data_IF_766373400830
#
_entry.id   IF_766373400830
#
_cell.length_a   1.000
_cell.length_b   1.000
_cell.length_c   1.000
_cell.angle_alpha   90.00
_cell.angle_beta   90.00
_cell.angle_gamma   90.00
#
_symmetry.space_group_name_H-M   'P 1'
#
loop_
_entity.id
_entity.type
_entity.pdbx_description
1 polymer ?
#
# COMPACT_ATOMS: atom_id res chain seq x y z
N UNK A 1 -10.58 -20.93 -14.41
CA UNK A 1 -11.27 -20.48 -12.97
C UNK A 1 -12.76 -20.20 -13.41
N UNK A 2 -13.95 -21.14 -12.81
CA UNK A 2 -15.02 -20.83 -13.12
C UNK A 2 -15.79 -19.39 -12.49
N UNK A 3 -16.66 -18.93 -12.58
CA UNK A 3 -18.00 -18.19 -11.81
C UNK A 3 -17.48 -18.78 -9.92
N UNK A 4 -18.33 -20.16 -10.41
CA UNK A 4 -18.44 -20.97 -8.85
C UNK A 4 -16.92 -21.01 -8.23
N UNK A 5 -15.93 -21.54 -8.79
CA UNK A 5 -15.04 -21.73 -8.07
C UNK A 5 -14.07 -20.06 -7.81
N UNK A 6 -14.48 -19.07 -8.54
CA UNK A 6 -14.12 -17.83 -8.13
C UNK A 6 -14.64 -17.27 -6.55
N UNK A 7 -15.99 -17.32 -6.78
CA UNK A 7 -16.87 -17.14 -5.39
C UNK A 7 -16.91 -17.88 -4.25
N UNK A 8 -16.09 -18.95 -4.36
CA UNK A 8 -15.57 -19.65 -3.31
C UNK A 8 -14.38 -19.89 -2.97
N UNK A 9 -13.55 -19.26 -3.76
CA UNK A 9 -12.35 -18.45 -2.83
C UNK A 9 -12.56 -17.39 -2.52
N UNK A 10 -13.27 -16.54 -2.81
CA UNK A 10 -13.44 -15.11 -2.19
C UNK A 10 -14.52 -15.20 -0.84
N UNK A 11 -15.43 -16.65 -0.93
CA UNK A 11 -16.40 -16.22 0.12
C UNK A 11 -15.92 -16.03 1.49
N UNK A 12 -15.23 -16.40 2.35
CA UNK A 12 -14.03 -16.48 3.78
C UNK A 12 -13.89 -14.62 3.62
N UNK A 13 -13.05 -14.81 2.78
CA UNK A 13 -12.98 -13.05 2.86
C UNK A 13 -13.78 -11.79 3.09
N UNK A 14 -14.56 -12.18 2.28
CA UNK A 14 -15.94 -11.58 2.17
C UNK A 14 -16.84 -11.70 3.27
N UNK A 15 -16.94 -12.49 3.86
CA UNK A 15 -17.36 -12.86 5.02
C UNK A 15 -16.92 -11.84 6.38
N UNK A 16 -15.32 -12.11 6.58
CA UNK A 16 -14.55 -11.58 7.53
C UNK A 16 -14.77 -9.94 6.96
N UNK A 17 -14.60 -9.82 6.01
CA UNK A 17 -14.43 -8.30 5.93
C UNK A 17 -15.55 -7.31 6.22
N UNK A 18 -16.83 -7.66 5.58
CA UNK A 18 -18.32 -7.50 6.17
C UNK A 18 -18.56 -7.22 7.67
N UNK A 19 -17.75 -8.27 8.15
CA UNK A 19 -17.75 -8.44 9.87
C UNK A 19 -16.53 -7.87 10.55
N UNK A 20 -15.78 -6.95 9.69
CA UNK A 20 -14.89 -5.54 10.62
C UNK A 20 -13.76 -6.64 10.47
N UNK A 21 -13.68 -7.48 10.34
CA UNK A 21 -12.21 -8.73 11.47
C UNK A 21 -11.44 -9.38 10.21
N UNK A 22 -11.24 -8.79 8.82
CA UNK A 22 -10.29 -8.82 7.97
C UNK A 22 -9.37 -7.92 7.76
N UNK A 23 -7.64 -8.50 8.26
CA UNK A 23 -7.13 -7.40 8.73
C UNK A 23 -6.16 -7.52 7.37
N UNK A 24 -6.39 -8.26 6.52
CA UNK A 24 -5.46 -8.29 5.12
C UNK A 24 -6.13 -8.42 3.92
N UNK A 25 -7.47 -6.99 3.94
CA UNK A 25 -8.25 -7.22 2.64
C UNK A 25 -7.59 -6.74 1.29
N UNK A 26 -6.52 -6.20 1.21
CA UNK A 26 -5.49 -5.86 0.17
C UNK A 26 -5.59 -7.74 -0.73
N UNK A 27 -5.56 -8.82 0.44
CA UNK A 27 -5.11 -9.73 -0.29
C UNK A 27 -6.20 -10.67 -0.88
N UNK A 28 -7.50 -9.99 -1.34
CA UNK A 28 -8.56 -10.48 -2.29
C UNK A 28 -9.04 -9.03 -2.81
N UNK A 29 -8.93 -7.88 -2.26
CA UNK A 29 -9.31 -6.54 -2.92
C UNK A 29 -8.16 -5.82 -3.77
N UNK A 30 -8.89 -5.69 -4.54
CA UNK A 30 -7.66 -5.00 -5.67
C UNK A 30 -7.39 -5.89 -7.25
N UNK A 31 -6.27 -5.46 -7.28
CA UNK A 31 -5.71 -6.21 -8.95
C UNK A 31 -4.70 -7.41 -8.45
N UNK A 32 -4.86 -9.09 -8.77
CA UNK A 32 -4.06 -9.86 -8.23
C UNK A 32 -3.78 -10.90 -9.76
N UNK A 33 -2.29 -11.31 -9.90
CA UNK A 33 -2.36 -12.08 -11.21
C UNK A 33 -2.83 -13.26 -10.55
N UNK A 34 -3.22 -14.04 -11.31
CA UNK A 34 -3.87 -15.32 -11.59
C UNK A 34 -3.17 -15.91 -12.52
N UNK A 35 -2.58 -17.16 -12.22
CA UNK A 35 -2.00 -18.09 -13.08
C UNK A 35 -2.70 -19.83 -12.60
N UNK A 36 -3.71 -20.25 -12.69
CA UNK A 36 -4.24 -21.30 -12.30
C UNK A 36 -5.26 -22.48 -13.82
N UNK A 37 -5.02 -23.29 -13.50
CA UNK A 37 -6.10 -24.04 -14.52
C UNK A 37 -5.74 -23.99 -16.13
N UNK A 38 -4.68 -23.32 -16.63
CA UNK A 38 -4.67 -22.61 -18.01
C UNK A 38 -4.92 -21.18 -17.95
N UNK A 39 -5.59 -20.88 -17.12
CA UNK A 39 -6.24 -19.17 -16.75
C UNK A 39 -4.68 -18.29 -16.71
N UNK A 40 -4.58 -17.18 -17.80
CA UNK A 40 -3.10 -16.59 -16.80
C UNK A 40 -4.29 -15.27 -17.31
N UNK A 41 -3.83 -14.47 -16.10
CA UNK A 41 -4.40 -12.99 -16.39
C UNK A 41 -4.29 -12.34 -14.61
N UNK A 42 -5.26 -11.25 -14.62
CA UNK A 42 -5.87 -10.59 -13.34
C UNK A 42 -6.91 -10.52 -12.83
N UNK A 43 -7.19 -11.10 -11.89
CA UNK A 43 -8.24 -10.82 -10.92
C UNK A 43 -8.76 -9.42 -10.25
N UNK A 44 -9.48 -8.94 -10.56
CA UNK A 44 -10.12 -7.70 -9.97
C UNK A 44 -11.16 -7.95 -9.34
N UNK A 45 -11.01 -7.37 -8.04
CA UNK A 45 -12.45 -7.33 -6.53
C UNK A 45 -12.30 -6.01 -6.24
N UNK A 46 -13.53 -6.05 -6.29
CA UNK A 46 -13.86 -4.26 -5.86
C UNK A 46 -14.99 -4.42 -5.25
N UNK A 47 -14.82 -3.71 -3.76
CA UNK A 47 -16.11 -4.00 -2.75
C UNK A 47 -16.95 -2.53 -3.31
N UNK A 48 -18.36 -2.51 -3.90
CA UNK A 48 -18.94 -1.54 -4.09
C UNK A 48 -20.04 -1.84 -4.20
N UNK A 49 -20.97 -1.80 -2.68
CA UNK A 49 -22.06 -2.72 -1.95
C UNK A 49 -23.58 -1.97 -2.97
N UNK A 50 -23.39 -0.26 -3.00
CA UNK A 50 -24.24 0.14 -3.67
C UNK A 50 -24.13 0.38 -4.92
N UNK A 51 -23.61 -0.39 -5.80
CA UNK A 51 -23.11 -0.31 -7.47
C UNK A 51 -24.23 -1.01 -7.94
N UNK A 52 -24.93 -0.69 -9.20
CA UNK A 52 -26.20 -1.51 -9.77
C UNK A 52 -25.04 -2.25 -10.76
N UNK A 53 -23.63 -2.03 -11.26
CA UNK A 53 -22.81 -2.56 -11.87
C UNK A 53 -21.51 -2.06 -11.47
N UNK A 54 -20.63 -2.91 -11.92
CA UNK A 54 -18.77 -2.51 -11.61
C UNK A 54 -18.43 -2.89 -13.04
N UNK A 55 -17.26 -1.86 -13.65
CA UNK A 55 -16.46 -2.43 -15.15
C UNK A 55 -15.44 -2.26 -14.00
N UNK A 56 -14.28 -2.72 -15.31
CA UNK A 56 -12.86 -2.32 -15.52
C UNK A 56 -12.69 -1.77 -16.55
N UNK A 57 -12.10 -1.06 -16.95
CA UNK A 57 -11.42 -0.52 -18.15
C UNK A 57 -10.00 -0.29 -18.20
N UNK A 58 -9.08 -0.51 -19.29
CA UNK A 58 -7.76 -0.21 -18.74
C UNK A 58 -7.21 -0.28 -20.34
N UNK A 59 -6.06 -0.63 -20.70
CA UNK A 59 -5.05 -0.26 -21.69
C UNK A 59 -5.46 -1.64 -22.60
N UNK A 60 -5.80 -2.95 -21.61
CA UNK A 60 -5.71 -4.49 -22.05
C UNK A 60 -7.16 -4.58 -22.81
N UNK A 61 -8.05 -3.83 -22.69
CA UNK A 61 -9.23 -3.78 -23.06
C UNK A 61 -10.06 -2.29 -24.39
N UNK A 62 -8.80 -1.83 -24.26
CA UNK A 62 -8.92 -0.33 -25.21
C UNK A 62 -10.02 0.66 -24.39
N UNK A 63 -9.65 0.83 -23.31
CA UNK A 63 -10.21 1.89 -22.24
C UNK A 63 -11.61 1.15 -22.51
N UNK A 64 -12.34 -0.37 -22.41
CA UNK A 64 -14.23 -0.35 -22.52
C UNK A 64 -14.10 -0.87 -21.51
N UNK A 65 -15.40 -0.28 -21.12
CA UNK A 65 -16.10 -1.26 -19.75
C UNK A 65 -16.75 -2.93 -20.14
N UNK A 66 -15.65 -3.58 -19.15
CA UNK A 66 -15.33 -4.40 -18.90
C UNK A 66 -16.18 -5.03 -17.71
N UNK A 67 -17.44 -6.08 -17.56
CA UNK A 67 -18.38 -6.21 -16.61
C UNK A 67 -17.84 -6.80 -15.72
N UNK A 68 -17.99 -6.73 -14.39
CA UNK A 68 -17.37 -7.51 -13.41
C UNK A 68 -18.82 -7.85 -12.63
N UNK A 69 -18.38 -9.39 -11.91
CA UNK A 69 -20.03 -10.10 -11.67
C UNK A 69 -20.13 -10.08 -10.25
N UNK A 70 -21.03 -9.52 -10.17
CA UNK A 70 -21.44 -9.46 -8.52
C UNK A 70 -21.20 -10.57 -7.51
N UNK A 71 -20.19 -10.90 -6.74
CA UNK A 71 -20.34 -12.20 -6.05
C UNK A 71 -21.10 -12.41 -4.68
N UNK A 72 -20.80 -11.55 -3.70
CA UNK A 72 -21.73 -11.60 -2.73
C UNK A 72 -21.19 -10.42 -1.57
N UNK A 73 -21.59 -9.71 -0.47
CA UNK A 73 -21.71 -8.70 0.17
C UNK A 73 -20.96 -7.41 -0.55
N UNK A 74 -21.34 -7.40 -1.38
CA UNK A 74 -21.10 -6.16 -2.05
C UNK A 74 -19.97 -5.89 -2.91
N UNK A 75 -19.15 -7.20 -3.08
CA UNK A 75 -18.17 -7.43 -3.41
C UNK A 75 -18.52 -7.73 -4.93
N UNK A 76 -17.59 -7.48 -6.23
CA UNK A 76 -17.58 -7.28 -7.67
C UNK A 76 -16.03 -7.93 -8.15
N UNK A 77 -16.33 -8.82 -8.64
CA UNK A 77 -15.08 -9.68 -9.54
C UNK A 77 -15.30 -9.76 -10.66
N UNK A 78 -14.06 -10.26 -11.28
CA UNK A 78 -13.77 -11.01 -12.66
C UNK A 78 -13.01 -11.57 -12.90
N UNK A 79 -11.89 -12.24 -13.78
CA UNK A 79 -10.66 -12.35 -14.75
C UNK A 79 -10.71 -11.71 -15.69
N UNK A 80 -9.40 -10.96 -16.10
CA UNK A 80 -9.16 -10.31 -17.30
C UNK A 80 -8.09 -10.60 -17.67
N UNK A 81 -8.44 -11.54 -18.91
CA UNK A 81 -7.53 -12.35 -19.27
C UNK A 81 -6.60 -11.24 -21.01
N UNK A 82 -5.25 -11.46 -20.92
CA UNK A 82 -4.50 -10.06 -21.66
C UNK A 82 -4.68 -9.02 -20.65
N UNK A 83 -4.55 -8.78 -19.51
CA UNK A 83 -4.36 -7.88 -18.48
C UNK A 83 -2.77 -8.36 -18.35
N UNK A 84 -1.69 -6.95 -18.38
CA UNK A 84 -0.46 -7.18 -17.83
C UNK A 84 0.29 -6.33 -17.12
N UNK A 85 0.99 -6.84 -16.65
CA UNK A 85 1.69 -5.81 -15.35
C UNK A 85 2.04 -3.98 -15.84
N UNK A 86 2.05 -3.17 -15.40
CA UNK A 86 2.35 -1.99 -16.08
C UNK A 86 1.46 -1.29 -17.03
N UNK A 87 0.49 -1.89 -17.40
CA UNK A 87 -0.78 -1.53 -17.84
C UNK A 87 -1.70 -0.64 -16.82
N UNK A 88 -2.28 0.63 -17.56
CA UNK A 88 -3.05 1.25 -16.84
C UNK A 88 -4.75 0.90 -16.56
N UNK A 89 -5.73 1.33 -15.40
CA UNK A 89 -6.46 0.95 -15.46
C UNK A 89 -7.51 1.93 -14.38
N UNK A 90 -9.16 1.91 -14.60
CA UNK A 90 -9.67 2.61 -13.89
C UNK A 90 -10.85 1.66 -13.25
N UNK A 91 -11.84 1.75 -12.47
CA UNK A 91 -12.59 1.04 -12.03
C UNK A 91 -14.09 2.07 -12.38
N UNK A 92 -15.33 1.82 -13.21
CA UNK A 92 -16.47 2.30 -13.65
C UNK A 92 -17.23 1.40 -12.40
N UNK A 93 -17.87 2.68 -12.14
CA UNK A 93 -19.36 2.56 -10.95
C UNK A 93 -20.19 2.95 -11.64
N UNK A 94 -21.08 1.77 -12.08
CA UNK A 94 -22.77 2.41 -12.23
C UNK A 94 -23.64 2.58 -11.27
N UNK A 95 -24.23 4.04 -10.61
CA UNK A 95 -25.21 3.97 -9.79
C UNK A 95 -26.47 3.73 -10.49
N UNK A 96 -26.93 3.16 -11.41
CA UNK A 96 -28.07 2.92 -11.44
C UNK A 96 -29.27 3.83 -12.26
N UNK A 97 -28.52 5.04 -12.43
CA UNK A 97 -28.94 6.28 -12.92
C UNK A 97 -28.73 6.81 -14.39
N UNK A 98 -27.63 6.20 -15.19
CA UNK A 98 -27.49 6.08 -16.11
C UNK A 98 -25.98 6.69 -16.24
N UNK A 99 -25.52 6.83 -15.14
CA UNK A 99 -23.94 8.11 -15.00
C UNK A 99 -23.10 6.72 -14.51
N UNK A 100 -22.17 6.08 -15.09
CA UNK A 100 -20.83 5.78 -15.11
C UNK A 100 -19.40 6.55 -14.00
N UNK A 101 -19.31 6.46 -13.15
CA UNK A 101 -18.06 7.23 -12.18
C UNK A 101 -16.81 6.69 -12.20
N UNK A 102 -15.92 7.21 -12.92
CA UNK A 102 -14.54 6.45 -13.33
C UNK A 102 -13.72 6.83 -12.10
N UNK A 103 -13.00 5.64 -11.36
CA UNK A 103 -12.43 6.21 -10.27
C UNK A 103 -11.06 5.53 -10.24
N UNK A 104 -9.89 5.15 -9.62
CA UNK A 104 -8.58 4.88 -9.25
C UNK A 104 -9.11 3.81 -8.12
N UNK A 105 -8.64 2.59 -8.01
CA UNK A 105 -8.75 1.21 -7.34
C UNK A 105 -8.12 1.26 -6.20
N UNK A 106 -8.85 1.42 -4.65
CA UNK A 106 -8.47 1.73 -3.79
C UNK A 106 -7.45 0.81 -2.88
N UNK A 107 -7.19 -0.60 -3.87
CA UNK A 107 -6.42 -1.50 -3.51
C UNK A 107 -5.37 -1.44 -4.14
N UNK A 108 -5.49 -0.55 -5.15
CA UNK A 108 -4.20 -0.83 -5.99
C UNK A 108 -2.92 -0.41 -5.42
N UNK A 109 -1.67 -0.97 -5.94
CA UNK A 109 -0.77 -0.85 -5.56
C UNK A 109 0.45 -0.64 -6.44
N UNK A 110 0.03 0.15 -7.38
CA UNK A 110 1.09 1.22 -7.99
C UNK A 110 -0.31 2.29 -9.22
N UNK A 111 0.13 3.40 -8.90
CA UNK A 111 -0.72 4.52 -9.66
C UNK A 111 0.47 5.19 -10.69
N UNK A 112 0.16 5.73 -11.69
CA UNK A 112 0.60 6.91 -12.54
C UNK A 112 0.43 7.90 -12.15
N UNK A 113 1.91 8.58 -12.21
CA UNK A 113 2.51 10.08 -11.00
C UNK A 113 1.33 10.87 -11.82
N UNK A 114 1.08 12.14 -11.28
CA UNK A 114 0.24 13.16 -10.98
C UNK A 114 0.89 13.83 -11.97
N UNK A 115 -0.21 14.44 -13.28
CA UNK A 115 -1.17 14.92 -13.39
C UNK A 115 -2.13 13.42 -13.49
N UNK A 116 -1.93 12.63 -13.98
CA UNK A 116 -2.27 11.23 -14.42
C UNK A 116 -3.08 10.73 -13.05
N UNK A 117 -3.96 9.81 -13.22
CA UNK A 117 -4.90 9.48 -12.50
C UNK A 117 -5.43 8.13 -12.72
N UNK A 118 -4.90 7.30 -13.67
CA UNK A 118 -4.97 5.50 -13.34
C UNK A 118 -4.33 4.87 -12.41
N UNK A 119 -4.56 3.41 -11.75
CA UNK A 119 -4.07 2.65 -11.52
C UNK A 119 -3.70 1.85 -11.97
N UNK A 120 -2.32 1.37 -11.94
CA UNK A 120 -1.81 0.66 -12.63
C UNK A 120 -1.74 -1.02 -12.12
N UNK A 121 -1.76 -1.55 -13.33
CA UNK A 121 -1.84 -3.09 -13.14
C UNK A 121 -0.18 -3.22 -12.40
N UNK A 122 0.14 -4.27 -11.00
CA UNK A 122 0.79 -4.21 -10.71
C UNK A 122 0.81 -5.40 -8.93
N UNK A 123 1.61 -6.14 -9.04
CA UNK A 123 1.45 -7.47 -8.21
C UNK A 123 2.22 -7.09 -6.86
N UNK A 124 2.14 -8.07 -5.79
CA UNK A 124 2.54 -8.03 -4.59
C UNK A 124 3.83 -9.11 -4.58
N UNK A 125 5.28 -9.28 -5.40
CA UNK A 125 5.60 -10.22 -6.09
C UNK A 125 6.91 -10.20 -4.60
N UNK A 126 7.35 -11.16 -4.33
CA UNK A 126 8.16 -12.34 -3.24
C UNK A 126 9.57 -10.83 -3.82
N UNK A 127 9.93 -10.53 -1.83
CA UNK A 127 10.73 -10.36 -2.06
C UNK A 127 11.97 -10.52 -0.92
N UNK A 128 13.34 -11.08 -1.20
CA UNK A 128 14.03 -11.53 -0.90
C UNK A 128 14.98 -10.57 0.28
N UNK A 129 14.70 -10.63 1.60
CA UNK A 129 15.02 -9.92 2.92
C UNK A 129 16.31 -10.38 3.13
N UNK A 130 17.09 -9.07 3.18
CA UNK A 130 18.85 -9.80 3.40
C UNK A 130 18.77 -9.19 5.46
N UNK A 131 17.61 -8.59 6.02
CA UNK A 131 18.16 -8.23 7.32
C UNK A 131 17.50 -8.77 8.56
N UNK A 132 17.77 -9.97 8.11
CA UNK A 132 17.26 -11.08 9.64
C UNK A 132 18.05 -11.21 10.91
N UNK A 133 19.52 -10.33 10.80
CA UNK A 133 20.39 -10.32 11.62
C UNK A 133 19.68 -9.45 12.76
N UNK A 134 19.51 -8.08 11.87
CA UNK A 134 18.80 -7.17 12.48
C UNK A 134 17.23 -7.38 12.83
N UNK A 135 16.25 -7.96 12.15
CA UNK A 135 14.96 -8.79 13.08
C UNK A 135 15.23 -9.62 13.78
N UNK A 136 15.73 -10.54 14.15
CA UNK A 136 16.52 -10.89 14.97
C UNK A 136 16.96 -10.11 16.30
N UNK A 137 17.24 -9.33 16.43
CA UNK A 137 18.21 -8.17 17.41
C UNK A 137 16.97 -7.01 17.80
N UNK A 138 16.39 -6.91 16.90
CA UNK A 138 15.63 -5.46 17.21
C UNK A 138 14.66 -5.42 18.53
N UNK A 139 14.65 -6.38 19.05
CA UNK A 139 14.00 -6.44 20.22
C UNK A 139 14.94 -5.75 21.16
N UNK A 140 15.97 -5.69 21.40
CA UNK A 140 16.97 -5.31 21.86
C UNK A 140 17.33 -3.94 22.46
N UNK A 141 17.43 -3.85 20.49
CA UNK A 141 17.80 -2.53 19.93
C UNK A 141 16.76 -1.48 20.71
N UNK A 142 15.73 -2.04 19.91
CA UNK A 142 14.47 -0.51 20.29
C UNK A 142 14.00 -1.78 21.67
N UNK A 143 14.48 -1.75 22.80
CA UNK A 143 14.36 -1.49 24.05
C UNK A 143 13.80 -0.05 24.65
N UNK A 144 12.36 0.01 25.34
CA UNK A 144 12.23 1.31 26.33
C UNK A 144 13.23 1.95 26.70
N UNK A 145 14.59 0.93 27.05
CA UNK A 145 15.79 1.86 27.86
C UNK A 145 16.68 2.34 27.12
N UNK A 146 16.65 2.10 25.99
CA UNK A 146 17.78 2.50 24.76
C UNK A 146 17.47 4.39 24.43
N UNK A 147 18.40 4.65 24.29
CA UNK A 147 18.56 6.37 23.97
C UNK A 147 17.86 5.81 22.16
N UNK A 148 17.00 7.26 22.30
CA UNK A 148 16.05 7.58 20.99
C UNK A 148 16.40 8.45 20.18
N UNK A 149 17.30 8.62 19.05
CA UNK A 149 17.70 9.78 18.40
C UNK A 149 17.20 9.90 16.97
N UNK A 150 15.81 10.45 16.72
CA UNK A 150 14.87 10.25 15.34
C UNK A 150 15.06 11.21 14.58
N UNK A 151 15.64 11.25 13.47
CA UNK A 151 15.86 11.80 12.24
C UNK A 151 14.39 11.61 11.10
N UNK A 152 13.48 12.50 11.59
CA UNK A 152 12.54 12.92 10.46
C UNK A 152 12.64 13.66 9.11
N UNK A 153 12.19 13.05 8.11
CA UNK A 153 12.61 13.53 6.88
C UNK A 153 11.49 13.00 5.92
N UNK A 154 11.39 14.26 5.07
CA UNK A 154 10.63 14.49 3.79
C UNK A 154 11.02 13.75 2.84
N UNK A 155 11.23 12.97 2.20
CA UNK A 155 11.76 12.69 1.06
C UNK A 155 11.64 13.11 -0.23
N UNK A 156 10.87 14.00 -0.55
CA UNK A 156 10.73 15.10 -2.03
C UNK A 156 11.76 16.41 -1.50
N UNK A 157 12.09 16.48 -0.33
CA UNK A 157 12.55 18.00 -0.28
C UNK A 157 13.83 17.71 0.68
N UNK A 158 14.35 16.84 1.52
CA UNK A 158 15.32 16.25 2.27
C UNK A 158 16.66 16.66 0.97
N UNK A 159 16.99 16.74 -0.14
CA UNK A 159 17.88 16.60 -1.31
C UNK A 159 17.13 17.01 -2.44
N UNK A 160 17.66 17.44 -3.29
CA UNK A 160 17.06 16.99 -4.93
C UNK A 160 18.41 17.43 -5.85
N UNK A 161 18.26 16.96 -6.81
CA UNK A 161 19.38 17.06 -8.19
C UNK A 161 19.13 18.24 -8.66
N UNK A 162 20.14 19.23 -9.46
CA UNK A 162 20.45 19.99 -9.78
C UNK A 162 19.27 20.58 -11.00
N UNK A 163 18.54 19.59 -11.45
CA UNK A 163 17.35 19.90 -12.16
C UNK A 163 16.10 20.12 -11.82
N UNK A 164 15.94 19.87 -10.50
CA UNK A 164 14.83 20.19 -9.08
C UNK A 164 14.44 18.66 -9.40
N UNK A 165 14.77 17.91 -9.52
CA UNK A 165 14.42 16.26 -9.45
C UNK A 165 14.64 15.83 -8.24
N UNK A 166 13.28 15.17 -6.89
CA UNK A 166 13.70 14.14 -5.87
C UNK A 166 14.42 12.90 -6.44
N UNK A 167 15.27 12.71 -5.16
CA UNK A 167 15.99 11.39 -5.50
C UNK A 167 14.93 10.60 -5.10
N UNK A 168 15.05 9.41 -5.73
CA UNK A 168 14.30 8.28 -5.83
C UNK A 168 14.75 7.43 -4.70
N UNK A 169 13.97 6.12 -4.19
CA UNK A 169 14.30 5.24 -2.69
C UNK A 169 16.23 4.72 -2.90
N UNK A 170 16.15 4.11 -4.17
CA UNK A 170 17.59 3.86 -4.21
C UNK A 170 18.89 4.87 -4.36
N UNK A 171 18.60 6.17 -4.35
CA UNK A 171 19.51 7.29 -4.38
C UNK A 171 18.98 7.84 -2.64
N UNK A 172 18.10 7.73 -2.18
CA UNK A 172 17.90 7.97 -1.01
C UNK A 172 18.84 7.31 0.13
N UNK A 173 18.73 5.10 0.04
CA UNK A 173 19.35 4.22 -0.01
C UNK A 173 21.14 5.17 0.58
N UNK A 174 21.75 5.51 -1.07
CA UNK A 174 22.63 5.60 -0.98
C UNK A 174 23.34 6.53 0.02
N UNK A 175 22.40 7.82 0.14
CA UNK A 175 22.79 9.20 0.31
C UNK A 175 22.16 9.15 1.67
N UNK A 176 20.90 9.05 2.15
CA UNK A 176 20.04 9.07 3.11
C UNK A 176 20.50 8.51 4.64
N UNK A 177 20.81 7.28 4.25
CA UNK A 177 21.70 6.20 5.29
C UNK A 177 22.61 6.10 5.80
N UNK A 178 23.89 6.74 4.94
CA UNK A 178 24.90 6.79 5.33
C UNK A 178 25.02 8.25 6.47
N UNK A 179 24.56 9.12 5.67
CA UNK A 179 24.13 10.08 6.26
C UNK A 179 23.64 10.36 7.73
N UNK A 180 22.38 9.98 7.85
CA UNK A 180 22.30 9.24 8.83
C UNK A 180 22.94 8.55 10.53
N UNK A 181 23.97 7.95 9.68
CA UNK A 181 24.63 6.97 10.98
C UNK A 181 25.99 7.74 11.06
N UNK A 182 26.34 8.33 10.05
CA UNK A 182 27.16 9.76 10.40
C UNK A 182 27.27 10.53 11.82
N UNK A 183 26.08 10.95 11.40
CA UNK A 183 25.21 12.22 12.20
C UNK A 183 24.87 11.28 13.87
N UNK A 184 24.82 9.93 13.79
CA UNK A 184 24.57 9.40 15.01
C UNK A 184 23.03 9.39 15.57
N UNK A 185 22.36 9.16 13.98
CA UNK A 185 21.03 9.28 14.57
C UNK A 185 20.62 7.57 14.23
N UNK A 186 19.37 7.38 15.55
CA UNK A 186 19.30 6.06 15.65
C UNK A 186 18.08 5.63 15.19
N UNK A 187 17.12 6.33 14.61
CA UNK A 187 16.39 6.25 13.64
C UNK A 187 16.02 7.34 12.83
N UNK A 188 15.33 6.52 11.48
CA UNK A 188 14.83 7.41 10.52
C UNK A 188 13.27 7.90 10.93
N UNK A 189 13.05 8.38 10.65
CA UNK A 189 11.15 8.70 10.95
C UNK A 189 11.33 9.39 9.10
N UNK A 190 10.01 8.67 7.55
CA UNK A 190 10.04 8.63 6.97
C UNK A 190 8.31 9.87 7.14
N UNK A 191 8.08 10.72 6.71
CA UNK A 191 7.07 11.71 6.54
C UNK A 191 6.34 10.79 5.45
N UNK A 192 4.80 10.62 5.12
CA UNK A 192 4.29 9.41 4.32
C UNK A 192 4.51 9.62 3.09
N UNK A 193 4.50 8.46 2.60
CA UNK A 193 5.66 7.31 1.47
C UNK A 193 4.07 7.19 0.69
N UNK A 194 3.26 6.89 1.11
CA UNK A 194 2.04 6.30 0.45
C UNK A 194 2.00 6.87 -0.88
N UNK A 195 0.90 6.95 -2.21
CA UNK A 195 0.70 7.56 -3.30
C UNK A 195 -0.45 8.40 -3.04
N UNK A 196 0.16 10.10 -3.26
CA UNK A 196 -0.77 11.27 -3.03
C UNK A 196 -0.13 12.25 -4.36
N UNK A 197 -1.47 12.89 -5.24
CA UNK A 197 -1.09 13.19 -6.04
C UNK A 197 -0.77 14.81 -5.80
N UNK A 198 -0.45 15.49 -4.58
CA UNK A 198 -0.30 16.88 -4.13
C UNK A 198 1.17 16.87 -3.40
N UNK A 199 2.45 16.87 -3.98
CA UNK A 199 3.15 16.77 -3.13
C UNK A 199 3.63 18.08 -1.98
N UNK A 200 3.09 19.06 -1.88
CA UNK A 200 2.59 20.63 -0.77
C UNK A 200 1.98 19.50 0.54
N UNK A 201 0.95 18.52 -0.15
CA UNK A 201 0.61 18.22 1.12
C UNK A 201 1.51 17.12 2.14
N UNK A 202 2.90 16.64 1.54
CA UNK A 202 3.91 15.93 2.23
C UNK A 202 3.48 14.75 2.16
N UNK A 203 2.38 13.87 1.61
CA UNK A 203 2.13 12.54 1.70
C UNK A 203 0.50 12.73 2.57
N UNK A 204 0.52 13.48 3.41
CA UNK A 204 -0.84 13.58 4.21
C UNK A 204 -1.93 13.50 3.32
N UNK A 205 -2.43 13.66 2.28
CA UNK A 205 -3.63 13.62 1.48
C UNK A 205 -3.19 12.59 0.52
N UNK A 206 -3.45 11.35 1.24
CA UNK A 206 -3.63 10.16 0.81
C UNK A 206 -4.48 9.88 -0.55
N UNK A 207 -4.16 8.91 -1.43
CA UNK A 207 -4.69 8.57 -2.53
C UNK A 207 -5.23 7.19 -2.85
N UNK A 208 -3.42 6.26 -3.05
CA UNK A 208 -3.19 5.42 -2.41
C UNK A 208 -2.96 4.69 -1.59
N UNK A 209 -3.81 3.87 -0.47
CA UNK A 209 -3.37 3.60 0.82
C UNK A 209 -2.17 2.22 0.43
N UNK A 210 -2.37 1.47 -0.59
CA UNK A 210 -1.58 0.21 -0.40
C UNK A 210 -0.48 0.35 -1.70
N UNK A 211 0.10 1.90 -2.32
CA UNK A 211 1.22 2.29 -2.88
C UNK A 211 1.94 3.25 -2.69
N UNK A 212 3.10 2.72 -2.66
CA UNK A 212 4.32 4.32 -2.44
C UNK A 212 4.19 5.14 -3.63
N UNK A 213 4.21 6.23 -3.69
CA UNK A 213 4.50 7.65 -4.43
C UNK A 213 5.49 7.31 -5.87
N UNK A 214 5.10 7.15 -6.70
CA UNK A 214 5.50 6.77 -7.99
C UNK A 214 6.78 7.83 -7.86
N UNK A 215 6.76 9.00 -7.66
CA UNK A 215 7.52 9.97 -8.17
C UNK A 215 8.87 9.96 -6.95
N UNK A 216 9.12 8.89 -6.69
CA UNK A 216 9.94 8.23 -5.43
C UNK A 216 11.39 6.58 -5.94
N UNK A 217 10.17 6.35 -7.20
CA UNK A 217 9.92 4.78 -7.69
C UNK A 217 9.15 3.68 -7.33
N UNK A 218 9.43 2.56 -7.54
CA UNK A 218 8.51 1.54 -7.47
C UNK A 218 8.51 0.52 -5.55
N UNK A 219 7.30 0.06 -5.75
CA UNK A 219 7.52 -1.15 -4.42
C UNK A 219 8.75 -1.84 -3.83
N UNK A 220 9.18 -1.97 -5.00
CA UNK A 220 10.62 -3.03 -5.06
C UNK A 220 11.32 -1.77 -4.55
N UNK A 221 11.39 -1.12 -5.34
CA UNK A 221 12.80 -0.32 -4.67
C UNK A 221 13.00 0.14 -3.22
N UNK A 222 11.29 0.43 -2.78
CA UNK A 222 11.25 1.11 -1.41
C UNK A 222 11.50 -0.12 -0.23
N UNK A 223 11.02 -1.61 -0.75
CA UNK A 223 11.12 -2.94 0.18
C UNK A 223 12.92 -2.96 0.25
N UNK A 224 13.67 -3.07 -1.13
CA UNK A 224 15.34 -2.13 -1.02
C UNK A 224 15.92 -1.54 0.07
N UNK A 225 15.15 -0.08 -0.01
CA UNK A 225 15.62 0.87 0.56
C UNK A 225 15.28 0.21 2.10
N UNK A 226 13.89 -0.20 2.48
CA UNK A 226 13.82 -0.87 4.35
C UNK A 226 14.69 -1.76 3.88
N UNK A 227 15.43 -2.82 3.02
CA UNK A 227 16.60 -3.69 3.53
C UNK A 227 17.28 -3.56 3.92
N UNK A 228 17.86 -2.27 2.78
CA UNK A 228 19.26 -1.74 3.38
C UNK A 228 19.29 -0.84 4.67
N UNK A 229 18.51 0.06 4.97
CA UNK A 229 18.30 0.57 6.59
C UNK A 229 18.53 -0.27 7.22
N UNK A 230 17.69 -1.50 7.30
CA UNK A 230 17.98 -2.98 8.50
C UNK A 230 18.98 -3.26 8.67
N UNK A 231 19.28 -3.77 7.21
CA UNK A 231 20.77 -4.60 6.74
C UNK A 231 21.83 -4.17 6.97
N UNK A 232 22.21 -2.99 6.74
CA UNK A 232 23.61 -2.29 7.05
C UNK A 232 23.80 -2.10 8.87
N UNK A 233 25.19 -2.60 9.41
CA UNK A 233 25.85 -2.58 10.39
C UNK A 233 25.18 -1.36 11.28
N UNK A 234 24.64 -0.77 10.90
CA UNK A 234 23.56 0.53 11.48
C UNK A 234 22.58 -0.16 12.49
N UNK A 235 23.03 0.19 13.64
CA UNK A 235 21.73 -0.17 14.40
C UNK A 235 20.35 0.04 14.45
N UNK A 236 19.83 1.23 13.72
CA UNK A 236 19.05 1.93 13.77
C UNK A 236 17.38 1.42 13.04
N UNK A 237 16.68 2.09 13.02
CA UNK A 237 15.57 1.39 12.61
C UNK A 237 14.94 2.68 11.85
N UNK A 238 14.04 1.86 10.83
CA UNK A 238 12.81 2.99 10.32
C UNK A 238 11.73 2.50 10.22
N UNK A 239 11.25 4.21 10.67
CA UNK A 239 10.21 4.23 11.17
C UNK A 239 9.39 4.90 10.64
N UNK A 240 8.10 4.83 9.66
CA UNK A 240 7.56 5.10 8.71
C UNK A 240 6.16 5.63 9.71
N UNK A 241 5.75 6.85 9.36
CA UNK A 241 4.61 7.75 9.99
C UNK A 241 3.69 7.12 10.41
N UNK A 242 3.04 6.88 11.66
CA UNK A 242 1.63 6.71 11.61
C UNK A 242 0.88 6.76 11.12
N UNK A 243 0.59 7.40 9.63
CA UNK A 243 -0.56 7.00 8.93
C UNK A 243 -0.61 6.22 7.82
N UNK A 244 0.62 5.09 7.88
CA UNK A 244 0.74 4.12 7.07
C UNK A 244 -0.31 2.91 8.15
N UNK A 245 -1.37 2.57 7.58
CA UNK A 245 -1.92 1.38 7.93
C UNK A 245 -1.29 -0.01 8.67
N UNK A 246 -1.45 -0.65 8.99
CA UNK A 246 -0.91 -1.43 10.11
C UNK A 246 -0.84 -3.19 8.66
N UNK A 247 -1.69 -3.10 7.81
CA UNK A 247 -2.21 -3.80 6.81
C UNK A 247 -0.24 -3.97 5.90
N UNK A 248 0.45 -2.33 5.42
CA UNK A 248 1.67 -2.57 5.12
C UNK A 248 2.85 -3.13 4.90
N UNK A 249 2.96 -3.70 6.55
CA UNK A 249 4.28 -4.02 7.57
C UNK A 249 3.79 -5.72 6.77
N UNK A 250 2.99 -6.16 6.75
CA UNK A 250 2.35 -7.69 6.24
C UNK A 250 2.77 -7.46 4.52
N UNK A 251 1.41 -6.32 4.03
CA UNK A 251 1.69 -6.54 2.43
C UNK A 251 3.61 -6.31 1.98
N UNK A 252 4.72 -5.97 2.83
CA UNK A 252 5.84 -6.24 2.24
C UNK A 252 6.40 -7.22 2.59
N UNK A 253 5.98 -8.31 3.59
CA UNK A 253 6.17 -10.02 3.60
C UNK A 253 6.31 -9.66 5.25
N UNK A 254 6.22 -8.46 5.64
CA UNK A 254 7.02 -8.69 7.48
C UNK A 254 6.03 -8.78 8.51
N UNK A 255 6.47 -10.14 9.08
CA UNK A 255 5.47 -10.16 10.21
C UNK A 255 4.61 -9.44 11.44
N UNK A 256 3.96 -8.77 11.87
CA UNK A 256 3.58 -7.88 12.85
C UNK A 256 3.81 -8.09 14.65
N UNK A 257 4.04 -9.78 14.42
CA UNK A 257 3.94 -9.89 15.84
C UNK A 257 5.69 -9.63 16.12
N UNK A 258 6.63 -8.89 15.51
CA UNK A 258 7.84 -8.58 15.24
C UNK A 258 7.87 -6.84 16.21
N UNK A 259 6.83 -6.31 15.34
CA UNK A 259 6.74 -4.69 15.82
C UNK A 259 5.53 -4.67 17.01
N UNK A 260 6.21 -4.11 17.96
CA UNK A 260 5.45 -3.52 18.99
C UNK A 260 5.32 -2.10 18.67
N UNK A 261 4.13 -2.00 18.35
CA UNK A 261 3.18 -0.84 18.28
C UNK A 261 2.83 -0.21 19.85
N UNK A 262 3.83 0.66 20.10
CA UNK A 262 2.79 1.71 21.14
C UNK A 262 1.50 2.14 20.94
N UNK A 263 0.29 1.53 20.66
CA UNK A 263 -1.01 1.93 20.28
C UNK A 263 -1.35 2.09 22.43
N UNK A 264 -0.98 3.80 22.84
CA UNK A 264 -1.77 3.92 23.60
C UNK A 264 -3.21 3.93 23.51
N UNK A 265 -4.29 2.93 23.75
CA UNK A 265 -5.45 3.39 23.77
C UNK A 265 -5.67 4.63 24.12
N UNK A 266 -6.51 5.09 23.25
CA UNK A 266 -7.07 6.55 22.92
C UNK A 266 -8.49 6.09 23.39
N UNK A 267 -8.44 6.11 24.79
CA UNK A 267 -9.29 6.31 25.46
C UNK A 267 -10.80 7.59 25.37
N UNK A 268 -11.28 7.74 23.80
CA UNK A 268 -11.89 9.44 24.09
C UNK A 268 -12.95 9.56 25.25
N UNK A 269 -12.74 9.64 26.64
CA UNK A 269 -13.24 10.31 27.67
C UNK A 269 -14.34 11.47 27.34
N UNK A 270 -15.85 11.08 26.75
CA UNK A 270 -16.54 12.00 26.75
C UNK A 270 -17.28 12.15 27.98
N UNK A 271 -16.72 13.11 28.61
CA UNK A 271 -17.17 13.83 29.77
C UNK A 271 -18.90 14.50 29.53
N UNK A 272 -19.76 13.62 30.01
CA UNK A 272 -21.22 14.36 30.12
C UNK A 272 -20.87 15.27 31.32
N UNK A 273 -21.10 16.12 30.88
CA UNK A 273 -21.39 17.11 32.25
C UNK A 273 -22.78 17.22 32.51
N UNK A 274 -22.95 16.74 33.98
CA UNK A 274 -24.62 16.62 34.32
C UNK A 274 -24.43 18.24 35.21
N UNK A 275 -25.21 18.90 34.88
CA UNK A 275 -25.55 20.24 35.58
C UNK A 275 -27.24 19.85 36.50
N UNK A 276 -27.02 20.03 37.55
CA UNK A 276 -27.83 20.24 38.67
C UNK A 276 -28.01 21.70 38.87
#
# INVERSE_FOLDING_TARGET
MTFAALQEQLSEHIYHFNHGNHEAAYQFLGCHKVDQDGVTGYRFAIWAPHAANVYILGDFNHWQNEPLSHIEGGVWAGIIQGAERSQCYKVGIDHGNGHIEYKIDPFGFNFEIAPKDATVVWGLEDFEWSDQVWMNQQWRKNSVHSPLNIYEVHASSWRRHPDGRTYTFAELADSLIPYVKEMGYTHIEMMPLMDHPLDASWGYQITGYYAVCGRYGTLEEFKDFVNQASGSSWTGCLVISAVMPMPWLTMMGRQPSNIKTSTAPTTWGGGRSTST
#
